data_IF_421439960062
#
_entry.id   IF_421439960062
#
_cell.length_a   1.000
_cell.length_b   1.000
_cell.length_c   1.000
_cell.angle_alpha   90.00
_cell.angle_beta   90.00
_cell.angle_gamma   90.00
#
_symmetry.space_group_name_H-M   'P 1'
#
loop_
_entity.id
_entity.type
_entity.pdbx_description
1 polymer ?
#
# COMPACT_ATOMS: atom_id res chain seq x y z
N UNK A 1 4.70 -14.02 1.61
CA UNK A 1 4.91 -12.73 0.32
C UNK A 1 6.76 -13.00 0.18
N UNK A 2 7.24 -12.31 -0.94
CA UNK A 2 8.42 -12.35 -1.90
C UNK A 2 9.03 -11.27 -2.17
N UNK A 3 10.02 -10.15 -1.56
CA UNK A 3 10.35 -9.42 -2.15
C UNK A 3 11.55 -10.03 -3.27
N UNK A 4 11.07 -8.69 -4.29
CA UNK A 4 12.12 -9.01 -5.53
C UNK A 4 13.12 -7.84 -5.81
N UNK A 5 14.40 -7.67 -5.90
CA UNK A 5 15.13 -6.66 -5.96
C UNK A 5 16.13 -7.02 -7.15
N UNK A 6 15.99 -5.87 -8.43
CA UNK A 6 16.80 -6.51 -9.92
C UNK A 6 17.38 -4.61 -10.07
N UNK A 7 18.79 -5.09 -11.02
CA UNK A 7 18.97 -3.87 -11.23
C UNK A 7 18.40 -3.36 -12.73
N UNK A 8 17.89 -1.48 -12.08
CA UNK A 8 17.19 -1.11 -13.64
C UNK A 8 17.92 0.17 -13.49
N UNK A 9 18.40 0.25 -14.52
CA UNK A 9 18.96 1.84 -15.49
C UNK A 9 20.47 1.49 -14.09
N UNK A 10 20.70 2.30 -13.50
CA UNK A 10 21.72 3.07 -13.01
C UNK A 10 21.46 2.36 -11.45
N UNK A 11 20.55 2.25 -10.70
CA UNK A 11 20.03 2.20 -9.72
C UNK A 11 19.53 0.37 -9.37
N UNK A 12 18.57 0.26 -8.97
CA UNK A 12 17.96 -0.87 -8.29
C UNK A 12 15.84 -0.54 -8.13
N UNK A 13 15.50 -1.25 -8.89
CA UNK A 13 14.21 -1.77 -8.74
C UNK A 13 13.57 -2.73 -7.33
N UNK A 14 12.98 -2.44 -6.59
CA UNK A 14 12.64 -3.45 -5.56
C UNK A 14 10.85 -3.28 -5.91
N UNK A 15 10.22 -4.98 -5.43
CA UNK A 15 8.83 -5.15 -5.86
C UNK A 15 8.71 -5.87 -5.01
N UNK A 16 7.22 -5.98 -4.41
CA UNK A 16 6.25 -7.27 -4.07
C UNK A 16 5.84 -8.02 -5.28
N UNK A 17 6.28 -9.32 -4.94
CA UNK A 17 5.80 -10.31 -6.10
C UNK A 17 4.10 -10.53 -6.22
N UNK A 18 2.98 -10.17 -7.43
CA UNK A 18 1.87 -10.10 -7.32
C UNK A 18 1.63 -8.93 -6.94
N UNK A 19 2.01 -7.86 -6.51
CA UNK A 19 1.37 -6.70 -6.29
C UNK A 19 2.23 -5.78 -7.54
N UNK A 20 1.43 -5.20 -8.23
CA UNK A 20 1.22 -4.32 -9.08
C UNK A 20 2.01 -2.93 -8.52
N UNK A 21 1.24 -2.33 -7.70
CA UNK A 21 1.08 -1.44 -6.73
C UNK A 21 2.52 -0.87 -5.56
N UNK A 22 3.05 -2.31 -5.52
CA UNK A 22 4.33 -2.27 -4.23
C UNK A 22 5.44 -2.62 -4.74
N UNK A 23 6.11 -1.43 -5.57
CA UNK A 23 7.11 -0.88 -6.04
C UNK A 23 8.11 0.42 -5.44
N UNK A 24 9.81 0.21 -5.75
CA UNK A 24 10.17 1.27 -5.34
C UNK A 24 11.52 1.52 -5.96
N UNK A 25 12.04 2.42 -6.40
CA UNK A 25 13.75 2.50 -6.74
C UNK A 25 14.17 3.45 -5.95
N UNK A 26 15.89 3.12 -5.89
CA UNK A 26 16.74 3.51 -5.60
C UNK A 26 17.71 3.11 -5.91
N UNK A 27 19.13 3.95 -5.88
CA UNK A 27 20.75 4.15 -6.09
C UNK A 27 21.37 2.91 -6.07
N UNK A 28 21.02 2.34 -4.88
CA UNK A 28 21.48 1.15 -3.83
C UNK A 28 19.96 -0.05 -4.20
N UNK A 29 20.99 -1.11 -3.34
CA UNK A 29 19.82 -2.20 -2.92
C UNK A 29 19.14 -1.92 -2.07
N UNK A 30 20.06 -1.49 -1.37
CA UNK A 30 19.51 -1.03 0.45
C UNK A 30 18.27 0.21 0.33
N UNK A 31 19.04 1.70 -0.56
CA UNK A 31 17.72 2.23 -0.44
C UNK A 31 16.39 1.82 -1.13
N UNK A 32 16.53 0.82 -2.54
CA UNK A 32 15.35 0.52 -2.86
C UNK A 32 14.46 0.00 -2.03
N UNK A 33 14.97 -0.97 -1.44
CA UNK A 33 13.96 -1.51 -0.04
C UNK A 33 13.41 -0.73 1.06
N UNK A 34 14.46 0.54 1.60
CA UNK A 34 13.73 1.54 2.09
C UNK A 34 12.66 1.96 1.68
N UNK A 35 12.73 2.51 0.82
CA UNK A 35 11.45 3.38 -0.05
C UNK A 35 10.66 2.51 -0.73
N UNK A 36 10.43 0.98 -0.72
CA UNK A 36 9.79 -0.15 -1.13
C UNK A 36 9.21 0.13 0.52
N UNK A 37 9.56 0.03 1.93
CA UNK A 37 8.76 0.35 2.88
C UNK A 37 8.39 1.18 2.97
N UNK A 38 8.74 2.46 2.75
CA UNK A 38 7.83 4.04 2.91
C UNK A 38 6.64 3.65 1.90
N UNK A 39 6.81 3.26 0.95
CA UNK A 39 5.43 2.79 0.08
C UNK A 39 4.23 1.74 0.78
N UNK A 40 4.90 0.57 1.23
CA UNK A 40 4.29 -0.28 1.83
C UNK A 40 3.52 0.20 3.12
N UNK A 41 4.11 1.31 3.82
CA UNK A 41 3.34 2.27 5.03
C UNK A 41 2.45 2.77 4.80
N UNK A 42 2.30 3.84 3.32
CA UNK A 42 1.75 4.73 2.94
C UNK A 42 0.47 4.05 2.57
N UNK A 43 0.65 2.64 1.25
CA UNK A 43 -0.58 2.19 1.34
C UNK A 43 -1.05 1.39 2.13
N UNK A 44 -0.51 0.80 3.54
CA UNK A 44 -1.37 0.32 4.58
C UNK A 44 -2.11 1.46 5.21
N UNK A 45 -1.76 2.72 5.44
CA UNK A 45 -2.72 3.69 5.72
C UNK A 45 -3.98 4.16 4.77
N UNK A 46 -3.49 4.49 3.55
CA UNK A 46 -4.64 4.29 2.76
C UNK A 46 -5.49 3.53 3.08
N UNK A 47 -5.49 2.06 2.97
CA UNK A 47 -6.15 1.48 3.37
C UNK A 47 -6.91 1.37 4.32
N UNK A 48 -6.50 1.38 5.55
CA UNK A 48 -6.91 2.03 6.86
C UNK A 48 -8.30 3.05 6.86
N UNK A 49 -7.76 4.30 5.91
CA UNK A 49 -8.47 5.22 5.41
C UNK A 49 -9.91 4.64 5.04
N UNK A 50 -9.39 4.02 3.87
CA UNK A 50 -10.99 3.75 3.74
C UNK A 50 -11.70 2.26 4.38
N UNK A 51 -11.50 1.85 5.06
CA UNK A 51 -12.50 1.03 6.09
C UNK A 51 -12.69 2.10 6.92
N UNK A 52 -12.23 2.92 7.41
CA UNK A 52 -12.87 4.29 8.28
C UNK A 52 -14.03 4.54 7.18
N UNK A 53 -13.87 5.30 6.45
CA UNK A 53 -14.55 5.54 5.23
C UNK A 53 -16.08 4.35 5.36
N UNK A 54 -15.92 3.53 5.07
CA UNK A 54 -16.70 2.38 4.88
C UNK A 54 -17.56 2.08 6.09
N UNK A 55 -16.74 1.77 7.34
CA UNK A 55 -17.31 2.27 8.46
C UNK A 55 -18.68 3.05 9.06
N UNK A 56 -18.22 4.61 8.61
CA UNK A 56 -19.28 5.38 8.48
C UNK A 56 -20.66 5.61 8.10
N UNK A 57 -20.14 4.97 6.54
CA UNK A 57 -21.38 4.22 5.38
C UNK A 57 -22.19 3.34 6.00
N UNK A 58 -21.40 2.08 6.61
CA UNK A 58 -22.27 1.26 7.04
C UNK A 58 -23.53 1.66 8.45
N UNK A 59 -22.63 2.62 9.39
CA UNK A 59 -22.78 3.43 10.35
C UNK A 59 -24.49 3.97 10.39
N UNK A 60 -24.18 4.56 8.99
CA UNK A 60 -25.56 5.69 8.23
C UNK A 60 -26.72 4.40 8.00
N UNK A 61 -26.11 3.61 6.89
CA UNK A 61 -27.34 3.03 6.67
C UNK A 61 -27.91 1.95 8.35
N UNK A 62 -27.45 1.54 8.65
CA UNK A 62 -27.80 0.70 10.02
C UNK A 62 -28.89 1.86 10.67
N UNK A 63 -28.65 3.13 10.91
CA UNK A 63 -29.07 4.09 11.50
C UNK A 63 -30.58 4.20 10.68
N UNK A 64 -30.67 4.64 9.30
CA UNK A 64 -31.24 4.18 8.28
C UNK A 64 -32.60 3.65 8.61
N UNK A 65 -31.74 2.08 8.19
CA UNK A 65 -32.60 0.96 8.64
C UNK A 65 -33.93 0.99 9.90
N UNK A 66 -33.20 1.45 11.29
CA UNK A 66 -33.86 1.86 12.42
C UNK A 66 -35.06 2.40 12.46
N UNK A 67 -34.84 3.85 11.34
CA UNK A 67 -35.92 4.91 11.38
C UNK A 67 -36.67 4.39 10.25
N UNK A 68 -37.39 3.43 10.07
CA UNK A 68 -38.24 2.70 9.16
C UNK A 68 -39.17 1.96 9.91
#
# INVERSE_FOLDING_TARGET
MQIEVKKDGDGYLAKVKGRENLYAFGASEEEALNELGNVVEMMMDYHLEQVEVERKVRNQLQKAAHAV
#
